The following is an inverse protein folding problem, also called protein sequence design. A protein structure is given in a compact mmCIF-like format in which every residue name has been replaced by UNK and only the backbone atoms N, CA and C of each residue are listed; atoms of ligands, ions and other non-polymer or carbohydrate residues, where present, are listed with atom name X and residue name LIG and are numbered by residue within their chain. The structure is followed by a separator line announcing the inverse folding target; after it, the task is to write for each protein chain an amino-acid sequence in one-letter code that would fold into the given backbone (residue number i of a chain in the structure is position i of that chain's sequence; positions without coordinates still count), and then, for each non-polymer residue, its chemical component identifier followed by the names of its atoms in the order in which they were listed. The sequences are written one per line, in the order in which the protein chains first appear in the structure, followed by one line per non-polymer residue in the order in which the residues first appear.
data_IF_233965578407
#
_entry.id   IF_233965578407
#
_cell.length_a   1.000
_cell.length_b   1.000
_cell.length_c   1.000
_cell.angle_alpha   90.00
_cell.angle_beta   90.00
_cell.angle_gamma   90.00
#
_symmetry.space_group_name_H-M   'P 1'
#
loop_
_entity.id
_entity.type
_entity.pdbx_description
1 polymer ?
#
# COMPACT_ATOMS: atom_id res chain seq x y z
N UNK A 1 34.97 24.53 33.58
CA UNK A 1 34.02 23.40 33.99
C UNK A 1 32.90 24.65 33.40
N UNK A 2 32.46 26.05 33.24
CA UNK A 2 31.97 26.16 32.47
C UNK A 2 31.17 26.07 30.99
N UNK A 3 32.05 25.94 29.86
CA UNK A 3 31.84 25.33 28.41
C UNK A 3 31.12 24.11 28.42
N UNK A 4 31.74 22.70 28.97
CA UNK A 4 31.11 21.99 29.02
C UNK A 4 29.23 21.90 29.67
N UNK A 5 28.90 22.88 30.74
CA UNK A 5 27.23 23.13 30.95
C UNK A 5 26.76 23.82 29.92
N UNK A 6 27.45 24.44 29.27
CA UNK A 6 26.66 25.19 28.71
C UNK A 6 26.76 24.84 27.13
N UNK A 7 27.32 23.51 26.76
CA UNK A 7 27.35 22.52 25.65
C UNK A 7 26.28 21.55 25.78
N UNK A 8 25.91 21.02 27.71
CA UNK A 8 25.30 20.04 28.11
C UNK A 8 23.58 20.50 27.94
N UNK A 9 23.50 22.06 28.16
CA UNK A 9 22.44 22.72 27.71
C UNK A 9 21.88 22.76 26.71
N UNK A 10 22.87 23.10 25.94
CA UNK A 10 22.15 22.97 24.37
C UNK A 10 21.75 21.68 23.75
N UNK A 11 22.88 20.95 24.34
CA UNK A 11 22.52 19.08 23.47
C UNK A 11 20.88 18.76 24.16
N UNK A 12 20.70 18.93 25.89
CA UNK A 12 19.09 18.79 26.20
C UNK A 12 18.13 19.37 25.51
N UNK A 13 18.47 21.07 25.06
CA UNK A 13 17.54 21.92 24.30
C UNK A 13 17.14 20.82 23.07
N UNK A 14 18.17 20.64 22.19
CA UNK A 14 18.15 19.88 21.05
C UNK A 14 17.49 18.83 21.11
N UNK A 15 17.35 18.10 22.17
CA UNK A 15 16.34 16.42 22.26
C UNK A 15 15.28 17.15 22.59
N UNK A 16 14.76 17.83 23.90
CA UNK A 16 13.26 18.62 23.61
C UNK A 16 12.91 19.42 22.31
N UNK A 17 13.71 19.65 21.78
CA UNK A 17 13.38 19.92 19.95
C UNK A 17 12.88 18.80 18.80
N UNK A 18 13.70 18.23 19.08
CA UNK A 18 13.70 16.59 18.09
C UNK A 18 12.60 15.84 18.89
N UNK A 19 12.24 15.92 19.51
CA UNK A 19 10.92 14.80 20.82
C UNK A 19 9.43 15.87 20.44
N UNK A 20 9.23 17.37 20.38
CA UNK A 20 8.46 17.60 19.95
C UNK A 20 8.31 17.63 18.38
N UNK A 21 8.93 17.59 17.72
CA UNK A 21 9.06 17.44 15.90
C UNK A 21 8.27 15.99 16.22
N UNK A 22 8.99 15.09 16.49
CA UNK A 22 8.40 13.70 16.92
C UNK A 22 6.79 13.77 16.89
N UNK A 23 6.67 14.03 18.03
CA UNK A 23 5.04 14.22 18.41
C UNK A 23 3.86 14.92 17.24
N UNK A 24 4.66 16.09 17.00
CA UNK A 24 3.62 16.60 15.73
C UNK A 24 3.94 15.69 14.55
N UNK A 25 4.36 15.24 14.34
CA UNK A 25 4.95 13.95 12.92
C UNK A 25 3.63 13.13 13.48
N UNK A 26 3.97 12.05 14.86
CA UNK A 26 2.79 11.06 15.25
C UNK A 26 1.11 12.16 15.11
N UNK A 27 0.96 13.54 15.44
CA UNK A 27 -0.11 13.96 15.40
C UNK A 27 -0.59 13.89 14.30
N UNK A 28 -0.23 14.38 13.43
CA UNK A 28 -0.32 14.75 11.76
C UNK A 28 -0.57 12.88 10.92
N UNK A 29 0.39 11.70 11.25
CA UNK A 29 -0.06 10.45 10.95
C UNK A 29 -1.33 10.36 11.53
N UNK A 30 -2.00 10.39 12.71
CA UNK A 30 -2.93 9.73 13.53
C UNK A 30 -4.21 10.66 12.60
N UNK A 31 -3.92 12.25 12.47
CA UNK A 31 -5.04 12.48 11.73
C UNK A 31 -5.15 12.50 9.95
N UNK A 32 -4.33 11.89 9.72
CA UNK A 32 -4.32 11.34 7.88
C UNK A 32 -5.12 9.91 8.12
N UNK A 33 -5.03 9.25 9.17
CA UNK A 33 -5.21 7.83 9.32
C UNK A 33 -6.84 8.22 9.40
N UNK A 34 -7.06 9.43 10.72
CA UNK A 34 -8.71 9.30 10.80
C UNK A 34 -9.34 9.83 10.12
N UNK A 35 -9.23 10.82 9.01
CA UNK A 35 -9.67 11.33 8.13
C UNK A 35 -10.07 10.20 6.92
N UNK A 36 -9.00 9.46 6.75
CA UNK A 36 -9.52 7.77 5.97
C UNK A 36 -10.09 7.74 6.34
N UNK A 37 -11.12 6.65 7.79
CA UNK A 37 -11.78 6.59 8.68
C UNK A 37 -13.09 7.57 8.58
N UNK A 38 -13.12 8.57 8.61
CA UNK A 38 -14.42 9.54 8.95
C UNK A 38 -15.51 10.13 7.84
N UNK A 39 -14.65 9.58 6.46
CA UNK A 39 -15.20 10.15 5.12
C UNK A 39 -16.18 8.91 5.04
N UNK A 40 -16.66 7.74 5.53
CA UNK A 40 -16.73 6.12 4.84
C UNK A 40 -18.36 5.80 5.41
N UNK A 41 -18.77 7.32 6.14
CA UNK A 41 -20.45 6.67 6.61
C UNK A 41 -21.06 7.55 5.66
N UNK A 42 -21.57 6.72 4.33
CA UNK A 42 -22.67 7.46 3.65
C UNK A 42 -22.27 7.34 2.25
N UNK A 43 -21.41 6.79 1.32
CA UNK A 43 -21.05 6.69 0.44
C UNK A 43 -19.96 6.05 0.00
N UNK A 44 -20.14 4.86 -1.16
CA UNK A 44 -19.44 3.85 -1.29
C UNK A 44 -17.90 4.63 -1.98
N UNK A 45 -16.82 4.86 -1.03
CA UNK A 45 -15.95 5.42 -1.02
C UNK A 45 -15.32 4.12 -1.84
N UNK A 46 -14.78 4.50 -3.00
CA UNK A 46 -13.66 3.72 -3.56
C UNK A 46 -12.18 3.31 -2.63
N UNK A 47 -12.56 2.34 -1.91
CA UNK A 47 -11.67 1.86 -0.70
C UNK A 47 -10.34 1.73 -1.53
N UNK A 48 -9.65 2.43 -1.57
CA UNK A 48 -8.07 2.29 -2.25
C UNK A 48 -7.37 1.34 -2.09
N UNK A 49 -6.66 0.97 -2.94
CA UNK A 49 -5.77 -0.92 -2.99
C UNK A 49 -4.58 0.11 -2.48
N UNK A 50 -4.02 -0.67 -1.75
CA UNK A 50 -2.85 -0.38 -1.25
C UNK A 50 -1.95 -1.42 -1.64
N UNK A 51 -0.63 -1.28 -0.96
CA UNK A 51 0.59 -2.46 -1.77
C UNK A 51 0.51 -3.73 -1.47
N UNK A 52 0.39 -3.81 0.01
CA UNK A 52 -0.11 -5.03 0.17
C UNK A 52 -1.49 -5.63 -0.45
N UNK A 53 -2.26 -5.08 -0.08
CA UNK A 53 -3.48 -5.78 -1.15
C UNK A 53 -3.17 -5.96 -2.33
N UNK A 54 -2.48 -5.64 -2.99
CA UNK A 54 -2.15 -5.64 -4.78
C UNK A 54 -0.67 -7.08 -4.78
N UNK A 55 -0.29 -6.96 -3.56
CA UNK A 55 0.67 -8.16 -3.02
C UNK A 55 -0.46 -9.64 -3.20
N UNK A 56 -1.38 -9.31 -1.92
CA UNK A 56 -1.93 -10.54 -1.74
C UNK A 56 -3.04 -10.79 -3.01
N UNK A 57 -3.40 -9.99 -3.33
CA UNK A 57 -4.14 -9.95 -4.99
C UNK A 57 -3.26 -10.98 -6.00
N UNK A 58 -1.98 -10.68 -6.41
CA UNK A 58 -1.40 -11.06 -6.94
C UNK A 58 -0.93 -12.69 -6.55
N UNK A 59 -0.62 -13.19 -4.94
CA UNK A 59 -0.10 -14.12 -4.55
C UNK A 59 -1.81 -15.16 -4.31
N UNK A 60 -3.05 -14.94 -4.49
CA UNK A 60 -4.15 -15.46 -4.59
C UNK A 60 -4.31 -15.66 -6.03
N UNK A 61 -3.93 -14.75 -7.39
CA UNK A 61 -4.28 -15.30 -8.70
C UNK A 61 -3.53 -16.35 -8.94
N UNK A 62 -1.87 -16.30 -8.21
CA UNK A 62 -1.02 -17.49 -8.67
C UNK A 62 -1.63 -19.16 -8.14
N UNK A 63 -2.24 -18.56 -7.14
CA UNK A 63 -2.74 -20.41 -6.04
C UNK A 63 -3.88 -20.57 -7.05
N UNK A 64 -5.16 -19.53 -6.70
CA UNK A 64 -6.51 -20.07 -7.70
C UNK A 64 -6.85 -19.80 -9.47
N UNK A 65 -5.85 -18.95 -9.73
CA UNK A 65 -6.13 -18.82 -11.22
C UNK A 65 -6.45 -17.06 -11.54
N UNK A 66 -6.32 -16.76 -12.63
CA UNK A 66 -6.89 -15.68 -12.92
C UNK A 66 -8.32 -15.64 -13.11
N UNK A 67 -9.11 -16.87 -13.40
CA UNK A 67 -10.33 -16.71 -13.82
C UNK A 67 -11.34 -16.66 -12.25
N UNK A 68 -10.23 -17.19 -11.60
CA UNK A 68 -11.10 -17.33 -9.88
C UNK A 68 -11.23 -16.23 -9.06
N UNK A 69 -11.63 -15.11 -9.86
CA UNK A 69 -12.30 -13.77 -8.75
C UNK A 69 -13.27 -13.96 -7.58
N UNK A 70 -13.99 -14.82 -8.35
CA UNK A 70 -14.94 -14.85 -6.93
C UNK A 70 -14.07 -15.76 -5.63
N UNK A 71 -13.25 -16.22 -5.53
CA UNK A 71 -12.51 -17.33 -4.26
C UNK A 71 -11.32 -16.31 -4.10
N UNK A 72 -10.39 -15.83 -4.64
CA UNK A 72 -10.10 -14.12 -4.58
C UNK A 72 -10.46 -13.37 -3.64
N UNK A 73 -11.53 -12.69 -4.11
CA UNK A 73 -12.53 -11.86 -3.82
C UNK A 73 -12.34 -12.75 -1.91
N UNK A 74 -13.16 -13.48 -1.47
CA UNK A 74 -12.96 -14.47 -0.18
C UNK A 74 -12.00 -13.94 0.74
N UNK A 75 -11.18 -13.96 0.43
CA UNK A 75 -9.69 -14.18 1.00
C UNK A 75 -9.23 -12.22 1.39
N UNK A 76 -9.87 -11.29 0.15
CA UNK A 76 -9.31 -10.03 0.01
C UNK A 76 -10.52 -9.57 1.05
N UNK A 77 -10.64 -9.00 2.66
CA UNK A 77 -11.50 -8.75 2.94
C UNK A 77 -11.68 -7.26 2.34
N UNK A 78 -13.15 -7.41 2.71
CA UNK A 78 -13.81 -5.97 1.93
C UNK A 78 -14.09 -5.57 0.68
N UNK A 79 -13.71 -6.53 -0.21
CA UNK A 79 -13.41 -6.59 -1.15
C UNK A 79 -14.33 -7.41 -1.96
N UNK A 80 -14.84 -6.79 -3.35
CA UNK A 80 -15.89 -7.30 -3.89
C UNK A 80 -15.61 -8.20 -5.38
N UNK A 81 -15.76 -9.29 -5.53
CA UNK A 81 -15.54 -9.41 -7.18
C UNK A 81 -14.87 -9.08 -8.44
N UNK A 82 -15.97 -8.05 -8.34
CA UNK A 82 -16.09 -6.81 -9.54
C UNK A 82 -15.11 -6.09 -9.17
N UNK A 83 -14.70 -5.53 -8.00
CA UNK A 83 -13.56 -4.88 -7.35
C UNK A 83 -12.27 -5.22 -7.55
N UNK A 84 -11.92 -6.97 -7.32
CA UNK A 84 -10.83 -7.58 -7.42
C UNK A 84 -10.44 -7.91 -9.18
N UNK A 85 -11.40 -7.93 -9.55
CA UNK A 85 -11.77 -8.19 -11.35
C UNK A 85 -10.61 -6.72 -12.37
N UNK A 86 -11.26 -5.53 -11.60
CA UNK A 86 -11.31 -4.35 -12.01
C UNK A 86 -9.84 -3.75 -11.50
N UNK A 87 -9.09 -4.55 -10.38
CA UNK A 87 -7.90 -3.85 -10.04
C UNK A 87 -6.96 -5.10 -11.31
N UNK A 88 -7.27 -6.19 -10.85
CA UNK A 88 -6.51 -6.97 -11.70
C UNK A 88 -6.07 -6.89 -12.96
N UNK A 89 -7.30 -6.20 -13.74
CA UNK A 89 -7.16 -5.71 -15.26
C UNK A 89 -6.11 -4.64 -15.41
N UNK A 90 -6.60 -3.44 -14.23
CA UNK A 90 -5.68 -2.33 -14.18
C UNK A 90 -4.42 -2.63 -13.90
N UNK A 91 -3.98 -3.28 -12.71
CA UNK A 91 -2.36 -4.07 -12.63
C UNK A 91 -2.04 -4.18 -14.12
N UNK A 92 -2.74 -5.83 -14.47
CA UNK A 92 -1.93 -6.01 -15.76
C UNK A 92 -2.21 -4.53 -16.96
N UNK A 93 -2.95 -3.92 -17.36
CA UNK A 93 -2.85 -2.85 -18.18
C UNK A 93 -1.38 -1.61 -17.65
N UNK A 94 -0.94 -1.99 -15.98
CA UNK A 94 0.31 -0.86 -16.37
C UNK A 94 1.32 -1.95 -16.70
N UNK A 95 1.42 -3.10 -16.84
CA UNK A 95 2.65 -3.87 -16.84
C UNK A 95 2.70 -3.93 -17.93
N UNK A 96 1.63 -3.72 -18.93
CA UNK A 96 1.55 -4.26 -20.54
C UNK A 96 2.24 -2.20 -20.81
N UNK A 97 1.49 -1.48 -20.20
CA UNK A 97 2.20 -0.02 -20.54
C UNK A 97 3.84 -0.19 -19.71
N UNK A 98 3.53 0.10 -18.84
CA UNK A 98 5.06 0.46 -18.17
C UNK A 98 5.90 -0.73 -18.05
N UNK A 99 7.39 -0.89 -18.96
CA UNK A 99 8.01 -1.89 -18.68
C UNK A 99 9.01 -1.69 -17.20
N UNK A 100 8.04 -0.98 -16.27
CA UNK A 100 8.35 -0.71 -15.29
C UNK A 100 7.88 -1.76 -14.15
N UNK A 101 9.38 -2.14 -14.15
CA UNK A 101 10.02 -3.42 -13.53
C UNK A 101 11.02 -2.96 -12.71
N UNK A 102 11.07 -2.56 -11.68
CA UNK A 102 11.53 -2.76 -10.28
C UNK A 102 11.11 -2.60 -8.82
N UNK A 103 9.77 -2.90 -8.87
CA UNK A 103 9.00 -3.17 -7.65
C UNK A 103 8.89 -4.57 -6.97
N UNK A 104 8.75 -5.72 -8.34
CA UNK A 104 8.10 -6.77 -8.36
C UNK A 104 9.57 -7.78 -9.43
N UNK A 105 9.44 -8.98 -8.60
CA UNK A 105 10.44 -10.17 -8.70
C UNK A 105 10.34 -10.46 -9.79
N UNK A 106 11.56 -10.70 -10.24
CA UNK A 106 11.05 -11.77 -11.89
C UNK A 106 10.60 -12.68 -12.04
N UNK A 107 9.67 -13.32 -11.31
CA UNK A 107 8.78 -14.16 -11.34
C UNK A 107 7.37 -13.60 -11.46
N UNK A 108 7.07 -12.39 -10.47
CA UNK A 108 5.67 -11.93 -11.05
C UNK A 108 5.54 -11.50 -12.55
N UNK A 109 6.72 -10.93 -13.33
CA UNK A 109 6.72 -10.34 -14.38
C UNK A 109 6.62 -11.29 -15.77
N UNK A 110 6.91 -12.97 -15.50
CA UNK A 110 6.65 -14.24 -16.11
C UNK A 110 5.80 -14.47 -15.98
N UNK A 111 5.16 -15.06 -14.57
CA UNK A 111 3.50 -15.06 -14.54
C UNK A 111 2.72 -14.04 -15.23
N UNK A 112 2.70 -12.97 -15.16
CA UNK A 112 1.78 -11.63 -16.13
C UNK A 112 2.07 -11.88 -17.49
N UNK A 113 2.82 -11.77 -18.00
CA UNK A 113 2.95 -12.43 -19.67
C UNK A 113 2.44 -13.65 -19.84
N UNK A 114 2.78 -14.47 -19.14
CA UNK A 114 1.93 -16.03 -19.40
C UNK A 114 0.63 -15.93 -19.16
N UNK A 115 0.26 -15.04 -18.21
CA UNK A 115 -1.37 -14.51 -18.02
C UNK A 115 -2.19 -14.27 -19.47
N UNK A 116 -1.36 -13.41 -20.07
CA UNK A 116 -1.74 -12.78 -21.64
C UNK A 116 -1.96 -13.56 -22.68
N UNK A 117 -1.09 -15.17 -22.63
CA UNK A 117 -1.43 -15.79 -23.50
C UNK A 117 -2.95 -16.71 -23.11
N UNK A 118 -3.18 -16.99 -22.22
CA UNK A 118 -4.56 -17.26 -21.63
C UNK A 118 -5.40 -16.45 -22.16
N UNK A 119 -5.58 -14.88 -21.90
CA UNK A 119 -6.54 -14.24 -22.93
C UNK A 119 -6.98 -14.27 -24.70
N UNK A 120 -6.24 -14.97 -25.37
CA UNK A 120 -6.24 -15.29 -26.70
C UNK A 120 -6.74 -16.44 -26.83
#
# INVERSE_FOLDING_TARGET
MSNLIIQNTLLILQIQELKQQILELQVQIQKDHNEQTSINEGKQTRLHWNFYQDQLLLHLVMQFGFKNCRSIATEIKCRSEKQVYFRLRYLLELFTKNNCSQKLSLEWRQFLVNCKSIQM
#
